data_IF_385474564299
#
_entry.id   IF_385474564299
#
_cell.length_a   1.000
_cell.length_b   1.000
_cell.length_c   1.000
_cell.angle_alpha   90.00
_cell.angle_beta   90.00
_cell.angle_gamma   90.00
#
_symmetry.space_group_name_H-M   'P 1'
#
loop_
_entity.id
_entity.type
_entity.pdbx_description
1 polymer ?
#
# COMPACT_ATOMS: atom_id res chain seq x y z
N UNK A 1 5.16 -5.65 -18.14
CA UNK A 1 5.51 -6.57 -17.54
C UNK A 1 7.19 -7.01 -17.57
N UNK A 2 7.20 -6.82 -16.51
CA UNK A 2 7.90 -7.32 -15.06
C UNK A 2 9.29 -7.51 -15.74
N UNK A 3 10.23 -7.61 -14.86
CA UNK A 3 11.50 -7.71 -14.69
C UNK A 3 12.24 -9.43 -14.52
N UNK A 4 11.11 -10.25 -14.23
CA UNK A 4 11.46 -11.98 -14.68
C UNK A 4 11.59 -11.78 -16.26
N UNK A 5 12.56 -12.52 -16.32
CA UNK A 5 13.39 -12.62 -17.43
C UNK A 5 14.09 -14.50 -17.39
N UNK A 6 13.93 -14.83 -18.21
CA UNK A 6 14.94 -15.92 -18.69
C UNK A 6 16.73 -15.29 -19.31
N UNK A 7 17.56 -16.02 -18.98
CA UNK A 7 18.96 -15.76 -19.27
C UNK A 7 19.31 -16.89 -19.83
N UNK A 8 19.58 -17.56 -21.13
CA UNK A 8 21.04 -18.41 -21.45
C UNK A 8 19.69 -19.59 -20.73
N UNK A 9 18.79 -19.57 -20.45
CA UNK A 9 17.48 -20.91 -20.03
C UNK A 9 17.27 -20.97 -18.88
N UNK A 10 17.99 -20.05 -18.15
CA UNK A 10 17.38 -20.00 -16.48
C UNK A 10 16.96 -18.15 -16.39
N UNK A 11 15.65 -18.61 -15.11
CA UNK A 11 14.77 -17.32 -15.06
C UNK A 11 15.64 -16.70 -13.79
N UNK A 12 15.57 -15.61 -14.04
CA UNK A 12 16.16 -14.31 -13.21
C UNK A 12 14.95 -13.30 -12.86
N UNK A 13 15.02 -13.44 -11.22
CA UNK A 13 14.20 -12.07 -10.69
C UNK A 13 15.31 -10.52 -10.89
N UNK A 14 15.28 -9.90 -11.57
CA UNK A 14 16.02 -8.77 -12.33
C UNK A 14 17.95 -9.17 -12.56
N UNK A 15 18.42 -9.03 -11.50
CA UNK A 15 19.81 -9.98 -11.48
C UNK A 15 20.22 -11.40 -10.72
N UNK A 16 18.73 -11.66 -10.11
CA UNK A 16 18.84 -12.73 -9.17
C UNK A 16 18.58 -14.37 -9.99
N UNK A 17 19.37 -15.28 -10.05
CA UNK A 17 18.72 -16.48 -10.39
C UNK A 17 17.75 -16.89 -9.51
N UNK A 18 16.11 -17.47 -10.13
CA UNK A 18 15.36 -18.08 -8.99
C UNK A 18 15.46 -18.97 -8.40
N UNK A 19 16.53 -19.99 -9.05
CA UNK A 19 16.69 -21.00 -8.73
C UNK A 19 17.72 -20.89 -7.19
N UNK A 20 18.28 -19.87 -7.20
CA UNK A 20 19.43 -19.42 -6.02
C UNK A 20 18.25 -19.21 -4.95
N UNK A 21 17.26 -17.97 -5.06
CA UNK A 21 16.47 -17.73 -4.16
C UNK A 21 15.84 -18.81 -3.84
N UNK A 22 15.22 -20.43 -4.34
CA UNK A 22 14.40 -21.20 -4.17
C UNK A 22 15.53 -22.34 -3.58
N UNK A 23 16.39 -22.11 -3.69
CA UNK A 23 17.16 -23.20 -2.95
C UNK A 23 17.60 -22.38 -1.61
N UNK A 24 17.95 -21.04 -1.53
CA UNK A 24 18.41 -20.70 -0.26
C UNK A 24 16.69 -20.48 0.70
N UNK A 25 15.55 -20.06 0.16
CA UNK A 25 14.55 -19.43 1.05
C UNK A 25 13.65 -20.98 0.95
N UNK A 26 13.72 -21.90 0.45
CA UNK A 26 12.90 -23.01 0.44
C UNK A 26 11.75 -22.91 -0.52
N UNK A 27 10.58 -24.00 -1.08
CA UNK A 27 9.29 -23.51 -1.59
C UNK A 27 8.29 -24.39 -1.08
N UNK A 28 7.16 -23.23 -0.98
CA UNK A 28 7.16 -22.44 -2.04
C UNK A 28 7.41 -21.29 -1.77
N UNK A 29 7.93 -20.04 -2.51
CA UNK A 29 7.96 -18.82 -2.34
C UNK A 29 7.67 -17.30 -3.28
N UNK A 30 7.28 -16.52 -2.24
CA UNK A 30 6.58 -15.64 -3.09
C UNK A 30 8.16 -14.58 -3.48
N UNK A 31 8.50 -14.59 -5.01
CA UNK A 31 9.55 -12.94 -5.32
C UNK A 31 9.30 -12.38 -5.68
N UNK A 32 9.15 -11.13 -5.16
CA UNK A 32 8.75 -9.58 -5.58
C UNK A 32 10.22 -9.19 -6.40
N UNK A 33 9.61 -8.82 -7.81
CA UNK A 33 10.93 -7.19 -8.02
C UNK A 33 10.48 -5.86 -7.73
N UNK A 34 11.24 -5.50 -6.60
CA UNK A 34 11.92 -3.85 -6.36
C UNK A 34 11.82 -2.96 -7.86
N UNK A 35 12.34 -3.68 -8.69
CA UNK A 35 12.34 -2.32 -10.15
C UNK A 35 11.12 -2.39 -11.19
N UNK A 36 10.53 -3.46 -10.77
CA UNK A 36 8.95 -3.74 -11.39
C UNK A 36 8.19 -2.50 -10.75
N UNK A 37 7.71 -3.06 -9.28
CA UNK A 37 7.02 -2.21 -8.40
C UNK A 37 7.42 -0.79 -8.68
N UNK A 38 8.61 -0.44 -8.85
CA UNK A 38 8.92 1.08 -8.97
C UNK A 38 8.44 1.48 -10.32
N UNK A 39 9.12 0.77 -11.36
CA UNK A 39 8.27 1.40 -12.94
C UNK A 39 6.97 1.29 -12.65
N UNK A 40 6.24 0.53 -12.29
CA UNK A 40 4.70 0.92 -12.49
C UNK A 40 4.01 1.70 -11.87
N UNK A 41 4.46 1.94 -10.27
CA UNK A 41 4.53 2.85 -9.55
C UNK A 41 4.47 4.32 -10.46
N UNK A 42 5.67 4.41 -10.56
CA UNK A 42 6.60 5.62 -11.53
C UNK A 42 5.44 6.18 -12.83
N UNK A 43 5.32 5.14 -13.71
CA UNK A 43 4.41 5.16 -14.35
C UNK A 43 3.02 5.99 -14.25
N UNK A 44 2.49 5.64 -13.17
CA UNK A 44 1.31 6.24 -12.65
C UNK A 44 1.42 7.54 -12.03
N UNK A 45 2.77 7.69 -11.21
CA UNK A 45 3.18 9.07 -10.40
C UNK A 45 3.06 10.22 -12.30
N UNK A 46 4.49 9.92 -12.46
CA UNK A 46 4.24 10.75 -14.24
C UNK A 46 3.65 10.91 -15.22
N UNK A 47 2.30 10.12 -15.16
CA UNK A 47 1.00 10.20 -15.73
C UNK A 47 0.39 11.78 -15.52
N UNK A 48 0.78 11.40 -14.07
CA UNK A 48 -0.29 13.33 -13.34
C UNK A 48 1.05 14.32 -13.08
N UNK A 49 2.15 14.14 -13.63
CA UNK A 49 3.13 15.63 -14.03
C UNK A 49 2.30 16.36 -14.59
N UNK A 50 2.55 17.90 -13.48
CA UNK A 50 2.40 19.09 -13.44
C UNK A 50 0.97 19.53 -12.98
N UNK A 51 -0.20 18.33 -12.19
CA UNK A 51 -1.39 18.47 -11.68
C UNK A 51 -0.83 17.90 -9.90
N UNK A 52 -1.48 18.75 -9.06
CA UNK A 52 -1.33 18.29 -7.95
C UNK A 52 -2.51 17.17 -7.89
N UNK A 53 -1.46 16.05 -6.97
CA UNK A 53 -2.33 14.87 -6.71
C UNK A 53 -1.27 14.03 -5.76
N UNK A 54 -1.81 12.81 -5.16
CA UNK A 54 -1.51 11.69 -4.27
C UNK A 54 -2.00 10.45 -4.87
N UNK A 55 -1.11 9.42 -5.08
CA UNK A 55 -1.44 8.24 -5.50
C UNK A 55 -1.21 7.31 -4.19
N UNK A 56 -2.46 7.00 -4.18
CA UNK A 56 -2.88 5.94 -3.04
C UNK A 56 -2.41 4.73 -3.07
N UNK A 57 -1.47 4.05 -3.10
CA UNK A 57 -1.49 2.59 -3.48
C UNK A 57 -2.71 1.65 -2.50
N UNK A 58 -3.51 0.74 -2.87
CA UNK A 58 -4.18 0.04 -2.37
C UNK A 58 -3.82 -1.14 -1.62
N UNK A 59 -3.72 -0.66 -0.26
CA UNK A 59 -3.05 -1.98 0.70
C UNK A 59 -3.27 -3.51 0.29
N UNK A 60 -4.60 -3.36 0.25
CA UNK A 60 -5.43 -4.63 0.12
C UNK A 60 -4.93 -6.04 -0.79
N UNK A 61 -4.13 -5.41 -1.78
CA UNK A 61 -3.80 -5.79 -3.07
C UNK A 61 -2.51 -6.67 -2.79
N UNK A 62 -1.76 -5.68 -1.55
CA UNK A 62 -0.26 -6.75 -1.07
C UNK A 62 0.24 -5.90 -0.02
N UNK A 63 -0.15 -6.22 1.70
CA UNK A 63 0.28 -5.76 2.39
C UNK A 63 1.82 -5.87 3.11
N UNK A 64 2.54 -6.05 2.14
CA UNK A 64 3.99 -6.55 2.21
C UNK A 64 4.76 -5.26 2.85
N UNK A 65 5.39 -5.28 4.06
CA UNK A 65 5.72 -3.68 5.01
C UNK A 65 6.92 -3.38 3.93
N UNK A 66 7.61 -3.98 3.63
CA UNK A 66 9.00 -3.70 2.41
C UNK A 66 8.13 -2.76 0.97
N UNK A 67 7.33 -3.80 0.37
CA UNK A 67 6.48 -3.40 -0.54
C UNK A 67 5.81 -1.19 -0.26
N UNK A 68 5.29 -1.33 0.75
CA UNK A 68 4.89 -0.47 1.08
C UNK A 68 5.45 1.07 1.38
N UNK A 69 6.82 0.40 2.18
CA UNK A 69 7.69 1.43 1.99
C UNK A 69 8.70 1.90 0.90
N UNK A 70 8.64 0.63 -0.06
CA UNK A 70 8.98 1.37 -1.50
C UNK A 70 8.47 2.28 -1.80
N UNK A 71 7.22 2.12 -1.83
CA UNK A 71 6.49 3.51 -2.73
C UNK A 71 6.37 4.76 -1.73
N UNK A 72 6.42 4.67 -0.26
CA UNK A 72 5.85 5.49 0.49
C UNK A 72 7.29 6.27 0.20
N UNK A 73 8.63 5.75 0.36
CA UNK A 73 9.88 6.27 -0.40
C UNK A 73 10.17 7.34 -1.46
N UNK A 74 9.28 7.23 -2.63
CA UNK A 74 8.58 7.81 -3.47
C UNK A 74 7.55 8.79 -3.41
N UNK A 75 7.05 8.88 -2.36
CA UNK A 75 5.81 9.84 -2.34
C UNK A 75 4.80 9.37 -2.49
N UNK A 76 4.58 7.93 -2.33
CA UNK A 76 3.20 7.19 -2.25
C UNK A 76 2.25 7.40 -1.01
N UNK A 77 0.88 7.59 -0.81
CA UNK A 77 -0.13 7.45 -0.14
C UNK A 77 -0.13 5.62 -0.10
N UNK A 78 -1.84 5.73 1.23
CA UNK A 78 -2.25 4.29 1.56
C UNK A 78 -3.72 4.55 1.11
N UNK A 79 -4.17 3.87 0.28
CA UNK A 79 -5.94 3.53 0.35
C UNK A 79 -6.03 2.05 1.53
N UNK A 80 -6.54 2.26 2.27
CA UNK A 80 -7.03 1.18 3.34
C UNK A 80 -8.04 0.94 3.56
N UNK A 81 -8.43 -0.49 3.86
CA UNK A 81 -9.74 -1.07 4.26
C UNK A 81 -9.93 -1.42 5.36
N UNK A 82 -9.34 -1.31 6.73
CA UNK A 82 -9.54 -1.24 7.87
C UNK A 82 -7.60 -1.36 8.71
N UNK A 83 -7.99 -1.05 10.12
CA UNK A 83 -7.23 -0.60 11.02
C UNK A 83 -5.58 -1.58 11.16
N UNK A 84 -5.98 -2.64 10.51
CA UNK A 84 -4.83 -3.22 10.59
C UNK A 84 -3.98 -2.80 9.02
N UNK A 85 -4.77 -2.45 7.78
CA UNK A 85 -3.65 -2.26 7.16
C UNK A 85 -3.69 -0.60 7.55
N UNK A 86 -3.94 0.29 8.69
CA UNK A 86 -3.93 1.40 8.68
C UNK A 86 -2.45 1.65 9.68
N UNK A 87 -2.29 0.21 10.38
CA UNK A 87 -1.00 0.11 11.30
C UNK A 87 -0.01 -0.55 10.51
N UNK A 88 0.00 -0.98 9.59
CA UNK A 88 0.71 -1.87 8.61
C UNK A 88 1.22 -0.23 7.84
N UNK A 89 0.56 0.20 7.15
CA UNK A 89 0.77 1.50 6.59
C UNK A 89 1.74 2.54 7.12
N UNK A 90 1.52 2.83 8.48
CA UNK A 90 2.46 3.50 9.18
C UNK A 90 3.73 3.09 9.86
N UNK A 91 3.72 1.67 10.21
CA UNK A 91 4.82 0.94 10.60
C UNK A 91 5.97 0.81 9.11
N UNK A 92 4.97 1.09 7.85
CA UNK A 92 5.81 1.27 6.85
C UNK A 92 6.59 2.07 6.41
N UNK A 93 6.01 3.46 7.51
CA UNK A 93 7.03 4.95 7.01
C UNK A 93 5.71 5.81 6.41
N UNK A 94 4.44 5.11 5.69
CA UNK A 94 3.21 5.91 5.02
C UNK A 94 2.94 7.27 6.16
N UNK A 95 3.13 8.34 5.61
CA UNK A 95 2.86 9.77 6.64
C UNK A 95 1.07 9.40 6.68
N UNK A 96 0.60 9.59 8.11
CA UNK A 96 -0.79 9.46 8.44
C UNK A 96 -1.68 10.65 6.77
N UNK A 97 -0.70 11.52 6.65
CA UNK A 97 -1.93 12.40 5.29
C UNK A 97 -1.14 12.35 4.26
N UNK A 98 -1.12 10.90 3.87
CA UNK A 98 -1.22 10.88 2.49
C UNK A 98 -1.87 9.07 2.84
N UNK A 99 -2.92 9.05 3.54
CA UNK A 99 -3.72 7.84 4.01
C UNK A 99 -5.09 8.22 4.14
N UNK A 100 -5.83 7.30 3.13
CA UNK A 100 -7.22 7.31 2.77
C UNK A 100 -7.45 6.37 3.44
N UNK A 101 -8.84 6.36 3.59
CA UNK A 101 -9.77 4.93 4.86
C UNK A 101 -11.26 5.19 3.87
N UNK A 102 -11.20 3.67 3.21
CA UNK A 102 -12.12 3.51 2.63
C UNK A 102 -12.83 2.41 3.50
N UNK A 103 -14.00 1.55 2.50
CA UNK A 103 -15.03 -0.20 2.96
C UNK A 103 -15.72 0.92 3.71
N UNK A 104 -16.96 -0.37 3.61
CA UNK A 104 -18.26 -0.45 4.08
C UNK A 104 -18.53 -0.54 5.34
N UNK A 105 -17.56 -1.01 6.18
CA UNK A 105 -17.56 -1.56 7.50
C UNK A 105 -16.72 -1.02 8.66
N UNK A 106 -16.61 0.32 8.94
CA UNK A 106 -15.39 0.64 9.71
C UNK A 106 -16.20 0.94 10.87
N UNK A 107 -15.38 -0.08 12.09
CA UNK A 107 -15.63 -0.10 13.57
C UNK A 107 -15.47 1.56 14.04
N UNK A 108 -16.13 1.43 15.35
CA UNK A 108 -15.85 2.61 16.17
C UNK A 108 -14.28 2.40 16.62
N UNK A 109 -14.00 1.72 16.89
CA UNK A 109 -12.62 1.38 17.20
C UNK A 109 -11.35 1.70 15.99
N UNK A 110 -12.06 1.17 15.08
CA UNK A 110 -11.05 1.64 13.87
C UNK A 110 -11.07 3.14 13.29
N UNK A 111 -12.16 3.76 13.53
CA UNK A 111 -12.57 5.34 13.47
C UNK A 111 -11.48 6.02 14.11
N UNK A 112 -11.44 5.66 15.79
CA UNK A 112 -11.06 6.35 16.84
C UNK A 112 -9.58 6.50 16.39
N UNK A 113 -9.00 5.14 15.60
CA UNK A 113 -7.68 4.52 15.46
C UNK A 113 -6.87 6.08 14.29
N UNK A 114 -7.80 5.59 13.50
CA UNK A 114 -7.91 6.75 12.22
C UNK A 114 -8.18 8.29 12.77
N UNK A 115 -8.55 8.91 13.35
CA UNK A 115 -8.71 10.01 13.74
C UNK A 115 -7.59 10.26 14.90
N UNK A 116 -7.48 9.64 15.72
CA UNK A 116 -6.37 9.70 16.64
C UNK A 116 -4.72 9.89 15.71
N UNK A 117 -4.47 9.18 14.55
CA UNK A 117 -3.47 9.18 13.78
C UNK A 117 -3.66 10.33 12.09
N UNK A 118 -4.53 11.38 12.58
CA UNK A 118 -4.86 12.17 11.92
C UNK A 118 -4.72 11.70 10.30
N UNK A 119 -5.25 10.83 9.83
CA UNK A 119 -5.45 10.46 8.12
C UNK A 119 -5.94 11.40 7.02
N UNK A 120 -5.59 11.12 6.15
CA UNK A 120 -6.22 12.69 5.10
C UNK A 120 -7.40 12.32 5.30
N UNK A 121 -8.49 11.29 4.89
CA UNK A 121 -9.76 11.46 5.04
C UNK A 121 -10.54 9.87 5.08
N UNK A 122 -11.54 9.91 5.66
CA UNK A 122 -12.59 8.93 5.21
C UNK A 122 -13.13 9.12 3.87
N UNK A 123 -12.99 8.01 3.01
CA UNK A 123 -14.23 7.77 2.09
C UNK A 123 -15.22 7.08 2.80
N UNK A 124 -16.43 8.14 2.64
CA UNK A 124 -17.71 6.98 3.20
C UNK A 124 -18.55 6.73 1.96
N UNK A 125 -19.21 5.28 2.80
CA UNK A 125 -20.12 4.78 1.80
C UNK A 125 -21.44 4.76 2.44
N UNK A 126 -21.89 5.42 3.38
CA UNK A 126 -23.31 5.40 3.64
C UNK A 126 -23.31 6.51 5.08
N UNK A 127 -24.81 6.91 4.69
CA UNK A 127 -25.58 7.99 5.57
C UNK A 127 -24.75 7.30 7.38
N UNK A 128 -24.93 5.97 7.77
CA UNK A 128 -25.14 5.73 8.65
C UNK A 128 -23.62 5.77 9.37
N UNK A 129 -23.13 5.23 8.30
CA UNK A 129 -21.44 5.61 8.96
C UNK A 129 -21.15 7.21 9.14
N UNK A 130 -21.48 8.02 8.00
CA UNK A 130 -20.99 9.55 8.57
C UNK A 130 -21.45 9.76 9.85
N UNK A 131 -22.91 9.47 10.26
CA UNK A 131 -23.49 9.94 11.45
C UNK A 131 -21.98 9.09 12.92
N UNK A 132 -22.08 7.79 12.53
CA UNK A 132 -20.99 7.66 13.50
C UNK A 132 -19.55 8.07 13.31
N UNK A 133 -19.01 8.31 12.47
CA UNK A 133 -17.49 8.94 12.48
C UNK A 133 -18.02 10.34 12.88
N UNK A 134 -18.68 11.07 12.71
CA UNK A 134 -19.00 12.55 13.84
C UNK A 134 -19.44 12.07 15.04
N UNK A 135 -20.50 10.98 15.58
CA UNK A 135 -20.36 10.57 16.59
C UNK A 135 -19.07 10.68 17.66
N UNK A 136 -18.41 9.59 17.01
CA UNK A 136 -16.94 9.46 17.68
C UNK A 136 -15.78 10.48 16.97
N UNK A 137 -16.01 11.11 16.21
CA UNK A 137 -15.15 12.62 16.37
C UNK A 137 -15.70 13.48 17.43
N UNK A 138 -16.63 13.86 17.97
CA UNK A 138 -16.92 14.54 18.89
C UNK A 138 -16.95 14.18 20.40
N UNK A 139 -16.18 12.79 21.17
CA UNK A 139 -15.75 12.40 21.79
C UNK A 139 -14.65 12.63 22.23
#
# INVERSE_FOLDING_TARGET
MHYFQYRSGELYAEEVPVKELARYYGTPLYIYSYNTLLRHFMAYESAFDGYPHITCFAVKSNPNTAILRLFSRHGGGADIVSGGELHVALKAGIPSQKIVYAGVGKTEDEIKFALRKKILMFNVESEDELREINRVAGT
#
